data_IF_041163628355
#
_entry.id   IF_041163628355
#
_cell.length_a   1.000
_cell.length_b   1.000
_cell.length_c   1.000
_cell.angle_alpha   90.00
_cell.angle_beta   90.00
_cell.angle_gamma   90.00
#
_symmetry.space_group_name_H-M   'P 1'
#
loop_
_entity.id
_entity.type
_entity.pdbx_description
1 polymer ?
#
# COMPACT_ATOMS: atom_id res chain seq x y z
N UNK A 1 6.89 11.46 6.41
CA UNK A 1 5.77 10.82 7.23
C UNK A 1 5.37 9.75 7.06
N UNK A 2 5.63 8.71 8.28
CA UNK A 2 5.83 7.36 8.16
C UNK A 2 4.86 6.49 7.69
N UNK A 3 4.43 6.22 6.59
CA UNK A 3 3.36 4.73 5.88
C UNK A 3 3.47 4.19 6.79
N UNK A 4 4.76 3.28 7.25
CA UNK A 4 4.93 2.17 7.68
C UNK A 4 4.28 2.45 9.37
N UNK A 5 4.12 3.19 9.96
CA UNK A 5 3.19 3.74 11.07
C UNK A 5 1.79 3.30 10.91
N UNK A 6 1.51 4.42 9.88
CA UNK A 6 0.20 3.85 9.30
C UNK A 6 -0.46 2.28 9.21
N UNK A 7 0.54 1.77 8.20
CA UNK A 7 0.41 0.11 8.31
C UNK A 7 0.24 -0.62 9.24
N UNK A 8 1.18 -0.36 10.35
CA UNK A 8 0.96 -0.69 11.78
C UNK A 8 -0.24 -0.62 12.51
N UNK A 9 -0.81 0.63 12.30
CA UNK A 9 -1.71 0.56 12.91
C UNK A 9 -3.11 0.79 12.18
N UNK A 10 -3.21 0.03 11.29
CA UNK A 10 -4.55 -0.12 9.85
C UNK A 10 -4.77 -1.82 10.89
N UNK A 11 -5.84 -1.87 11.19
CA UNK A 11 -6.47 -3.36 11.00
C UNK A 11 -7.13 -3.74 9.96
N UNK A 12 -6.56 -4.67 9.42
CA UNK A 12 -6.62 -5.18 7.67
C UNK A 12 -7.81 -5.92 8.16
N UNK A 13 -8.60 -6.21 9.35
CA UNK A 13 -9.54 -7.24 9.36
C UNK A 13 -11.07 -6.85 9.16
N UNK A 14 -10.79 -5.06 9.26
CA UNK A 14 -11.77 -4.26 8.88
C UNK A 14 -11.47 -3.74 7.61
N UNK A 15 -12.45 -3.73 6.83
CA UNK A 15 -12.97 -3.47 5.73
C UNK A 15 -12.74 -1.48 5.28
N UNK A 16 -13.19 -1.02 6.40
CA UNK A 16 -13.34 0.35 6.30
C UNK A 16 -11.88 1.13 6.76
N UNK A 17 -11.42 0.34 7.55
CA UNK A 17 -9.39 0.39 7.54
C UNK A 17 -8.81 0.43 6.75
N UNK A 18 -9.07 -0.80 5.70
CA UNK A 18 -8.31 -1.12 4.77
C UNK A 18 -8.50 0.04 3.51
N UNK A 19 -9.82 -0.06 3.20
CA UNK A 19 -10.11 1.50 2.24
C UNK A 19 -9.34 2.88 2.39
N UNK A 20 -9.61 3.14 4.08
CA UNK A 20 -8.47 4.52 3.99
C UNK A 20 -7.19 4.62 4.11
N UNK A 21 -6.26 3.00 4.21
CA UNK A 21 -5.39 2.75 4.33
C UNK A 21 -5.28 2.81 2.40
N UNK A 22 -5.62 1.97 1.75
CA UNK A 22 -5.14 2.27 0.05
C UNK A 22 -5.76 3.77 -0.52
N UNK A 23 -6.00 4.57 0.39
CA UNK A 23 -6.61 6.15 -0.23
C UNK A 23 -5.19 6.84 0.49
N UNK A 24 -4.85 6.18 1.42
CA UNK A 24 -3.57 6.95 1.83
C UNK A 24 -2.51 6.84 1.27
N UNK A 25 -2.63 5.33 0.79
CA UNK A 25 -1.07 4.94 -0.17
C UNK A 25 -0.93 5.65 -1.90
N UNK A 26 -2.43 5.85 -2.10
CA UNK A 26 -2.67 6.71 -3.35
C UNK A 26 -2.25 7.87 -3.13
N UNK A 27 -2.26 8.68 -2.34
CA UNK A 27 -1.89 9.96 -1.68
C UNK A 27 -0.75 10.35 -1.31
N UNK A 28 -0.09 8.92 -1.23
CA UNK A 28 1.29 9.94 -0.91
C UNK A 28 2.26 9.35 -1.97
N UNK A 29 1.68 8.60 -3.01
CA UNK A 29 2.48 8.61 -4.38
C UNK A 29 3.69 7.16 -3.91
N UNK A 30 3.05 5.99 -3.03
CA UNK A 30 3.04 4.37 -3.03
C UNK A 30 3.11 4.36 -4.69
N UNK A 31 2.12 4.99 -5.73
CA UNK A 31 2.35 4.08 -6.92
C UNK A 31 3.71 4.93 -7.63
N UNK A 32 4.20 5.70 -7.28
CA UNK A 32 5.35 6.50 -7.46
C UNK A 32 6.76 6.22 -7.06
N UNK A 33 6.93 5.45 -5.60
CA UNK A 33 7.64 5.12 -4.59
C UNK A 33 7.96 3.48 -5.52
N UNK A 34 6.86 2.64 -5.96
CA UNK A 34 7.03 1.16 -6.81
C UNK A 34 7.47 1.41 -7.84
N UNK A 35 7.03 2.57 -8.62
CA UNK A 35 7.76 2.79 -10.12
C UNK A 35 9.24 3.21 -9.86
N UNK A 36 9.36 3.98 -9.00
CA UNK A 36 11.12 4.38 -8.86
C UNK A 36 11.61 2.79 -7.64
N UNK A 37 11.18 2.39 -7.58
CA UNK A 37 11.40 0.95 -6.74
C UNK A 37 11.43 -0.55 -8.76
N UNK A 38 11.51 -0.29 -9.48
CA UNK A 38 11.25 -0.68 -10.69
C UNK A 38 10.28 -1.83 -10.27
N UNK A 39 8.54 -1.78 -9.43
CA UNK A 39 7.86 -2.79 -9.79
C UNK A 39 6.78 -2.72 -10.80
N UNK A 40 6.65 -3.20 -12.01
CA UNK A 40 6.17 -3.87 -13.36
C UNK A 40 4.52 -4.39 -12.27
N UNK A 41 3.52 -3.97 -13.56
CA UNK A 41 2.39 -4.73 -13.57
C UNK A 41 2.18 -6.18 -13.48
N UNK A 42 1.75 -6.77 -12.26
CA UNK A 42 1.75 -8.28 -11.73
C UNK A 42 3.12 -8.42 -11.11
N UNK A 43 3.82 -7.65 -9.81
CA UNK A 43 4.20 -7.75 -9.55
C UNK A 43 3.41 -7.25 -8.14
N UNK A 44 3.74 -8.63 -6.76
CA UNK A 44 2.86 -8.91 -6.02
C UNK A 44 3.78 -7.56 -4.67
N UNK A 45 2.94 -6.87 -4.66
CA UNK A 45 3.78 -5.36 -3.38
C UNK A 45 3.01 -6.51 -2.13
N UNK A 46 4.46 -6.26 -1.20
CA UNK A 46 4.11 -6.68 0.17
C UNK A 46 3.93 -5.34 0.81
N UNK A 47 3.25 -5.01 1.41
CA UNK A 47 3.57 -4.03 3.08
C UNK A 47 3.12 -4.46 3.84
N UNK A 48 3.95 -5.04 4.87
CA UNK A 48 3.68 -5.71 5.90
C UNK A 48 3.01 -6.94 6.02
N UNK A 49 1.71 -7.27 6.67
CA UNK A 49 0.62 -7.88 6.32
C UNK A 49 -0.07 -8.20 5.48
N UNK A 50 -0.21 -7.05 4.72
CA UNK A 50 -0.93 -6.88 3.49
C UNK A 50 -0.01 -6.71 1.76
N UNK A 51 -0.60 -7.77 1.56
CA UNK A 51 -0.43 -8.06 0.07
C UNK A 51 -1.44 -7.92 -0.99
N UNK A 52 -0.89 -7.34 -2.08
CA UNK A 52 -1.68 -7.41 -3.24
C UNK A 52 -0.16 -6.92 -4.31
N UNK A 53 -1.72 -7.26 -5.62
CA UNK A 53 -0.87 -7.11 -7.11
C UNK A 53 -0.98 -5.78 -7.28
N UNK A 54 0.01 -5.43 -8.19
CA UNK A 54 0.26 -3.89 -8.72
C UNK A 54 -0.20 -3.89 -9.78
N UNK A 55 -1.41 -3.66 -10.24
CA UNK A 55 -1.88 -3.42 -11.08
C UNK A 55 -2.35 -1.73 -11.77
N UNK A 56 -1.47 -1.31 -12.69
CA UNK A 56 -1.21 -0.15 -13.17
C UNK A 56 -2.83 0.42 -14.16
#
# INVERSE_FOLDING_TARGET
KNIERLVAMTRFSDEESLMRFQNILRRNGIDEALRARGIKEGDTVRIREMEFDFSE
#
